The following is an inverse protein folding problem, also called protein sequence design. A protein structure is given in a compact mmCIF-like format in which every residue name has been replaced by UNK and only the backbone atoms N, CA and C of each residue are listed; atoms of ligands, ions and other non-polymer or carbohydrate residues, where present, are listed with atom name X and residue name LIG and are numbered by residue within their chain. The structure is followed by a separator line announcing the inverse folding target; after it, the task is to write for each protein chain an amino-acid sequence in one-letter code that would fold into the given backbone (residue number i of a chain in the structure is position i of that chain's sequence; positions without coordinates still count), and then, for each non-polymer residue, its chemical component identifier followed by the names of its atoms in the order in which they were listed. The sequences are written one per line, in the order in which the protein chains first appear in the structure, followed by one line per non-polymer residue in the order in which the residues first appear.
data_IF_148497056836
#
_entry.id   IF_148497056836
#
_cell.length_a   1.000
_cell.length_b   1.000
_cell.length_c   1.000
_cell.angle_alpha   90.00
_cell.angle_beta   90.00
_cell.angle_gamma   90.00
#
_symmetry.space_group_name_H-M   'P 1'
#
loop_
_entity.id
_entity.type
_entity.pdbx_description
1 polymer ?
#
# COMPACT_ATOMS: atom_id res chain seq x y z
N UNK A 1 -11.50 -28.09 0.63
CA UNK A 1 -11.28 -28.19 2.00
C UNK A 1 -11.69 -27.67 3.26
N UNK A 2 -12.53 -26.35 3.11
CA UNK A 2 -13.10 -26.07 4.31
C UNK A 2 -14.09 -25.97 4.26
N UNK A 3 -15.59 -25.52 4.73
CA UNK A 3 -16.73 -25.43 4.91
C UNK A 3 -17.56 -24.47 4.11
N UNK A 4 -16.89 -23.43 4.34
CA UNK A 4 -17.22 -22.00 3.35
C UNK A 4 -15.86 -20.70 3.43
N UNK A 5 -16.17 -20.13 2.22
CA UNK A 5 -15.32 -18.97 1.96
C UNK A 5 -15.56 -17.77 1.55
N UNK A 6 -15.68 -16.65 2.52
CA UNK A 6 -15.77 -15.18 2.31
C UNK A 6 -14.62 -14.98 1.38
N UNK A 7 -15.05 -13.86 0.78
CA UNK A 7 -14.37 -12.76 -0.45
C UNK A 7 -14.72 -11.42 -0.28
N UNK A 8 -13.46 -10.67 -0.39
CA UNK A 8 -13.69 -9.32 -1.32
C UNK A 8 -13.12 -9.08 -2.10
N UNK A 9 -14.15 -8.28 -3.07
CA UNK A 9 -14.27 -8.24 -4.79
C UNK A 9 -13.99 -6.75 -4.61
N UNK A 10 -12.95 -6.77 -5.79
CA UNK A 10 -13.00 -5.70 -6.63
C UNK A 10 -13.81 -5.32 -8.09
N UNK A 11 -14.06 -4.25 -8.09
CA UNK A 11 -14.61 -3.95 -9.89
C UNK A 11 -12.88 -3.31 -10.84
N UNK A 12 -12.76 -3.77 -11.84
CA UNK A 12 -11.84 -3.04 -12.67
C UNK A 12 -12.39 -2.04 -13.90
N UNK A 13 -12.90 -1.28 -13.93
CA UNK A 13 -13.42 -0.08 -14.62
C UNK A 13 -12.42 -0.28 -16.41
N UNK A 14 -11.23 -0.32 -16.34
CA UNK A 14 -11.22 -0.21 -17.62
C UNK A 14 -10.98 -1.89 -18.55
N UNK A 15 -11.49 -2.28 -17.59
CA UNK A 15 -11.30 -4.25 -18.31
C UNK A 15 -12.78 -4.85 -17.92
N UNK A 16 -13.86 -3.70 -17.28
CA UNK A 16 -15.21 -4.62 -17.13
C UNK A 16 -15.00 -5.58 -16.00
N UNK A 17 -13.99 -5.98 -15.86
CA UNK A 17 -13.97 -7.50 -14.94
C UNK A 17 -13.51 -7.07 -13.61
N UNK A 18 -14.56 -8.14 -12.53
CA UNK A 18 -14.36 -8.38 -11.25
C UNK A 18 -12.79 -9.14 -10.73
N UNK A 19 -12.26 -8.79 -9.82
CA UNK A 19 -11.06 -9.48 -9.61
C UNK A 19 -11.32 -9.83 -7.50
N UNK A 20 -11.13 -10.89 -7.47
CA UNK A 20 -10.79 -11.11 -5.98
C UNK A 20 -9.44 -10.88 -5.14
N UNK A 21 -9.86 -9.99 -4.15
CA UNK A 21 -9.00 -9.17 -3.44
C UNK A 21 -8.31 -10.10 -2.18
N UNK A 22 -8.99 -10.62 -1.48
CA UNK A 22 -8.59 -11.56 -0.51
C UNK A 22 -9.53 -12.28 -0.06
N UNK A 23 -9.21 -13.61 0.09
CA UNK A 23 -9.81 -14.93 1.10
C UNK A 23 -9.51 -15.15 2.29
N UNK A 24 -11.28 -15.63 3.29
CA UNK A 24 -11.01 -16.18 4.59
C UNK A 24 -12.15 -17.11 4.57
N UNK A 25 -11.02 -18.29 5.13
CA UNK A 25 -12.13 -19.36 5.14
C UNK A 25 -12.41 -19.94 6.52
N UNK A 26 -13.47 -20.42 6.46
CA UNK A 26 -13.49 -21.03 7.74
C UNK A 26 -13.36 -22.77 7.11
N UNK A 27 -12.39 -23.74 8.27
CA UNK A 27 -12.23 -24.32 7.82
C UNK A 27 -12.86 -25.51 8.55
N UNK A 28 -13.79 -25.01 9.23
CA UNK A 28 -14.64 -26.04 10.65
C UNK A 28 -13.66 -27.32 10.61
N UNK A 29 -13.86 -28.44 11.30
CA UNK A 29 -12.71 -29.50 11.51
C UNK A 29 -12.29 -30.44 10.34
N UNK A 30 -12.42 -30.01 9.45
CA UNK A 30 -12.11 -30.95 8.54
C UNK A 30 -10.79 -30.68 8.15
N UNK A 31 -9.72 -30.02 8.45
CA UNK A 31 -8.09 -30.31 8.96
C UNK A 31 -7.89 -30.76 9.75
N UNK A 32 -8.14 -30.17 10.96
CA UNK A 32 -7.87 -30.62 12.69
C UNK A 32 -8.24 -31.99 12.30
N UNK A 33 -9.51 -32.82 11.67
CA UNK A 33 -9.38 -34.49 11.79
C UNK A 33 -8.60 -34.78 10.69
N UNK A 34 -7.69 -34.69 9.72
CA UNK A 34 -6.85 -35.15 8.89
C UNK A 34 -5.74 -34.98 9.41
N UNK A 35 -5.25 -34.08 10.34
CA UNK A 35 -4.06 -34.45 10.92
C UNK A 35 -4.07 -34.29 12.85
N UNK A 36 -4.99 -35.16 13.13
CA UNK A 36 -5.10 -35.13 14.32
C UNK A 36 -5.03 -33.92 15.39
N UNK A 37 -5.36 -32.96 15.06
CA UNK A 37 -5.16 -31.54 15.66
C UNK A 37 -6.19 -31.65 16.89
N UNK A 38 -6.51 -31.98 18.06
CA UNK A 38 -7.04 -32.56 19.36
C UNK A 38 -6.92 -32.10 20.84
N UNK A 39 -7.82 -31.33 21.78
CA UNK A 39 -7.93 -31.17 22.56
C UNK A 39 -8.63 -32.06 23.69
N UNK A 40 -8.11 -31.72 25.09
CA UNK A 40 -9.37 -32.61 26.08
C UNK A 40 -10.14 -31.78 26.70
N UNK A 41 -11.46 -31.55 26.32
CA UNK A 41 -12.71 -30.81 26.84
C UNK A 41 -12.57 -30.71 28.22
N UNK A 42 -12.34 -29.36 28.99
CA UNK A 42 -11.96 -29.23 30.61
C UNK A 42 -13.62 -29.68 30.47
N UNK A 43 -14.66 -29.85 30.55
CA UNK A 43 -15.95 -29.88 30.88
C UNK A 43 -15.85 -31.16 30.94
N UNK A 44 -16.38 -32.07 30.09
CA UNK A 44 -16.29 -33.42 29.71
C UNK A 44 -15.58 -34.14 29.69
N UNK A 45 -14.23 -33.74 29.37
CA UNK A 45 -12.90 -34.76 29.48
C UNK A 45 -12.89 -35.56 28.30
N UNK A 46 -13.91 -35.05 27.38
CA UNK A 46 -13.77 -36.15 26.21
C UNK A 46 -12.71 -35.26 24.95
N UNK A 47 -12.23 -35.79 23.99
CA UNK A 47 -11.19 -35.83 22.67
C UNK A 47 -11.87 -34.91 21.91
N UNK A 48 -11.74 -33.34 21.51
CA UNK A 48 -12.51 -33.02 20.43
C UNK A 48 -11.43 -31.88 19.58
N UNK A 49 -11.78 -31.90 18.24
CA UNK A 49 -11.45 -31.52 17.41
C UNK A 49 -11.51 -30.02 17.36
N UNK A 50 -10.28 -29.13 16.88
CA UNK A 50 -10.50 -27.51 16.90
C UNK A 50 -10.94 -26.95 16.02
N UNK A 51 -11.93 -26.48 15.57
CA UNK A 51 -12.30 -25.26 14.55
C UNK A 51 -11.06 -24.90 14.03
N UNK A 52 -10.85 -24.49 12.90
CA UNK A 52 -10.07 -23.89 12.41
C UNK A 52 -9.94 -22.86 11.09
N UNK A 53 -9.37 -21.55 10.92
CA UNK A 53 -9.90 -20.53 9.83
C UNK A 53 -8.07 -20.21 9.13
N UNK A 54 -8.39 -20.45 7.83
CA UNK A 54 -7.55 -19.37 7.18
C UNK A 54 -7.87 -18.37 6.16
N UNK A 55 -7.03 -17.47 5.80
CA UNK A 55 -7.24 -16.21 5.51
C UNK A 55 -5.98 -15.88 4.85
N UNK A 56 -5.93 -15.43 3.22
CA UNK A 56 -5.27 -14.70 2.22
C UNK A 56 -5.21 -13.39 2.23
N UNK A 57 -4.59 -12.65 1.99
CA UNK A 57 -3.68 -11.46 1.39
C UNK A 57 -2.40 -11.33 0.68
N UNK A 58 -2.52 -11.12 -0.73
CA UNK A 58 -1.09 -10.98 -1.55
C UNK A 58 -0.84 -9.98 -2.12
N UNK A 59 0.63 -9.61 -2.62
CA UNK A 59 0.75 -8.39 -3.17
C UNK A 59 0.12 -7.89 -4.86
N UNK A 60 -1.07 -8.84 -4.71
CA UNK A 60 -2.36 -8.25 -5.64
C UNK A 60 -2.72 -7.16 -5.54
N UNK A 61 -2.65 -6.75 -4.34
CA UNK A 61 -3.27 -5.32 -3.56
C UNK A 61 -2.38 -4.42 -4.22
N UNK A 62 -1.20 -4.44 -4.48
CA UNK A 62 -0.38 -3.57 -5.63
C UNK A 62 -1.11 -3.75 -7.01
N UNK A 63 -1.37 -4.82 -7.47
CA UNK A 63 -1.95 -4.21 -8.69
C UNK A 63 -3.00 -4.01 -9.11
N UNK A 64 -4.33 -4.33 -8.14
CA UNK A 64 -5.41 -3.62 -8.04
C UNK A 64 -5.61 -2.28 -7.95
N UNK A 65 -4.33 -1.93 -6.56
CA UNK A 65 -4.49 -0.68 -6.72
C UNK A 65 -3.99 0.26 -8.40
N UNK A 66 -3.05 -0.39 -8.69
CA UNK A 66 -2.56 0.17 -10.10
C UNK A 66 -3.56 0.43 -11.59
N UNK A 67 -4.61 -1.28 -11.71
CA UNK A 67 -5.61 -0.89 -12.41
C UNK A 67 -6.98 -0.05 -11.75
N UNK A 68 -6.71 0.37 -10.86
CA UNK A 68 -8.36 0.86 -10.07
C UNK A 68 -7.83 2.88 -10.81
N UNK A 69 -6.08 3.25 -9.80
CA UNK A 69 -6.60 4.30 -9.89
C UNK A 69 -5.33 4.68 -10.64
N UNK A 70 -4.84 3.89 -11.95
CA UNK A 70 -4.08 5.07 -12.61
C UNK A 70 -4.36 5.54 -13.91
N UNK A 71 -4.13 6.46 -13.91
CA UNK A 71 -4.73 7.49 -15.94
C UNK A 71 -3.29 7.40 -17.02
N UNK A 72 -3.98 8.12 -17.35
CA UNK A 72 -3.41 8.23 -18.80
C UNK A 72 -2.10 9.09 -18.34
N UNK A 73 -1.79 10.05 -17.62
CA UNK A 73 -0.58 9.83 -16.95
C UNK A 73 0.19 9.40 -16.58
N UNK A 74 -0.19 8.33 -15.81
CA UNK A 74 0.44 6.33 -15.31
C UNK A 74 -0.18 6.59 -13.46
N UNK A 75 1.08 6.37 -13.23
CA UNK A 75 0.93 5.75 -11.72
C UNK A 75 0.04 6.76 -10.73
N UNK A 76 -1.25 6.57 -10.28
CA UNK A 76 -1.62 7.36 -8.84
C UNK A 76 -1.99 6.70 -7.77
N UNK A 77 -0.48 7.04 -6.82
CA UNK A 77 -0.32 6.19 -5.19
C UNK A 77 -1.22 6.68 -4.20
N UNK A 78 -2.28 5.76 -4.13
CA UNK A 78 -3.24 6.47 -2.69
C UNK A 78 -2.14 6.96 -1.62
N UNK A 79 -2.31 8.44 -0.93
CA UNK A 79 -1.54 9.21 -0.42
C UNK A 79 -1.32 8.01 1.13
N UNK A 80 -1.72 7.29 1.68
CA UNK A 80 -1.65 6.80 2.82
C UNK A 80 -0.61 5.80 2.17
N UNK A 81 0.12 5.30 1.51
CA UNK A 81 0.96 4.01 0.88
C UNK A 81 1.80 4.82 -0.16
N UNK A 82 1.70 6.06 -0.23
CA UNK A 82 2.50 6.78 -1.41
C UNK A 82 3.96 6.75 -0.26
N UNK A 83 5.00 6.30 -0.87
CA UNK A 83 6.65 6.49 -0.25
C UNK A 83 6.78 7.93 -0.04
N UNK A 84 6.70 8.60 -1.01
CA UNK A 84 7.03 10.10 -0.61
C UNK A 84 5.63 10.68 -1.12
N UNK A 85 5.17 11.65 -0.41
CA UNK A 85 3.46 12.00 -0.29
C UNK A 85 3.58 13.47 -1.42
N UNK A 86 4.88 14.39 -1.05
CA UNK A 86 4.95 15.63 -1.68
C UNK A 86 6.63 15.24 -2.00
N UNK A 87 6.94 15.66 -3.34
CA UNK A 87 8.31 15.95 -4.13
C UNK A 87 8.16 17.65 -3.96
N UNK A 88 9.54 18.31 -3.43
CA UNK A 88 9.81 19.50 -3.82
C UNK A 88 10.72 20.12 -5.11
N UNK A 89 10.09 20.58 -5.97
CA UNK A 89 11.46 20.65 -6.84
C UNK A 89 11.29 21.98 -7.04
N UNK A 90 12.57 22.89 -6.63
CA UNK A 90 12.96 24.10 -7.56
C UNK A 90 12.73 24.36 -9.11
N UNK A 91 11.89 25.40 -9.25
CA UNK A 91 12.07 25.95 -10.21
C UNK A 91 12.40 27.08 -10.78
N UNK A 92 12.78 28.01 -11.92
CA UNK A 92 12.88 29.24 -12.57
C UNK A 92 14.31 29.42 -12.17
N UNK A 93 14.99 28.29 -12.34
CA UNK A 93 16.71 28.73 -12.03
C UNK A 93 17.10 28.67 -13.90
N UNK A 94 17.74 30.21 -13.88
CA UNK A 94 17.82 30.30 -15.28
C UNK A 94 19.42 30.54 -15.18
N UNK A 95 20.03 30.95 -16.56
CA UNK A 95 21.58 31.16 -16.93
C UNK A 95 22.30 32.65 -16.13
N UNK A 96 20.85 33.44 -16.05
CA UNK A 96 20.68 35.03 -15.53
C UNK A 96 20.83 34.67 -14.04
N UNK A 97 20.47 33.46 -13.46
CA UNK A 97 19.95 33.81 -11.76
C UNK A 97 21.80 33.56 -10.93
N UNK A 98 21.61 34.38 -9.83
CA UNK A 98 23.08 35.00 -9.16
C UNK A 98 23.27 33.53 -8.43
N UNK A 99 24.50 33.29 -7.79
CA UNK A 99 24.67 32.23 -7.02
C UNK A 99 23.72 32.16 -5.61
N UNK A 100 23.95 33.42 -5.56
CA UNK A 100 23.02 34.07 -4.26
C UNK A 100 21.58 33.61 -3.85
N UNK A 101 20.82 33.89 -5.54
CA UNK A 101 19.87 33.36 -5.79
C UNK A 101 19.05 32.24 -6.12
N UNK A 102 20.07 31.43 -6.47
CA UNK A 102 19.78 30.14 -6.67
C UNK A 102 19.79 29.71 -4.96
N UNK A 103 21.01 29.88 -4.33
CA UNK A 103 20.83 29.78 -2.84
C UNK A 103 20.14 29.69 -2.20
N UNK A 104 19.50 30.72 -1.52
CA UNK A 104 18.01 31.09 -1.41
C UNK A 104 16.53 30.63 -1.65
N UNK A 105 16.40 30.03 -3.25
CA UNK A 105 15.81 29.37 -3.10
C UNK A 105 15.76 27.56 -2.88
N UNK A 106 17.25 27.03 -2.61
CA UNK A 106 17.39 26.04 -2.54
C UNK A 106 16.92 25.69 -1.15
N UNK A 107 17.56 26.88 -0.42
CA UNK A 107 17.68 26.87 0.90
C UNK A 107 16.02 26.84 1.32
N UNK A 108 14.94 27.75 0.80
CA UNK A 108 13.32 27.87 1.12
C UNK A 108 12.95 26.17 0.53
N UNK A 109 13.63 25.80 -0.13
CA UNK A 109 13.07 24.70 -0.78
C UNK A 109 13.40 23.46 0.28
N UNK A 110 14.19 23.59 1.19
CA UNK A 110 14.78 22.59 2.35
C UNK A 110 13.87 23.16 3.15
N UNK A 111 13.63 24.26 3.54
CA UNK A 111 12.94 24.96 4.64
C UNK A 111 11.35 23.88 4.59
N UNK A 112 10.86 24.54 3.48
CA UNK A 112 9.66 23.78 3.51
C UNK A 112 9.33 22.11 3.33
N UNK A 113 10.16 21.29 3.17
CA UNK A 113 10.37 19.82 3.32
C UNK A 113 10.60 19.73 4.91
N UNK A 114 11.21 20.48 5.50
CA UNK A 114 11.65 20.47 7.14
C UNK A 114 9.89 20.79 7.70
N UNK A 115 9.12 21.77 7.03
CA UNK A 115 7.90 22.18 7.33
C UNK A 115 6.81 20.85 7.18
N UNK A 116 7.37 20.06 5.92
CA UNK A 116 6.38 18.96 5.47
C UNK A 116 6.50 18.19 6.52
N UNK A 117 7.95 17.71 6.99
CA UNK A 117 7.76 16.34 7.80
C UNK A 117 7.17 16.63 8.80
N UNK A 118 7.62 17.77 9.18
CA UNK A 118 7.29 18.17 10.63
C UNK A 118 5.74 18.33 11.12
N UNK A 119 4.87 18.60 9.80
CA UNK A 119 3.47 18.18 10.03
C UNK A 119 3.29 16.86 9.75
N UNK A 120 4.18 15.95 9.51
CA UNK A 120 3.86 14.57 9.42
C UNK A 120 3.47 13.93 7.89
N UNK A 121 3.79 14.79 6.89
CA UNK A 121 3.61 14.73 5.44
C UNK A 121 5.39 13.97 4.73
N UNK A 122 5.23 12.78 4.17
CA UNK A 122 6.57 12.06 3.62
C UNK A 122 7.08 12.82 2.64
N UNK A 123 7.33 13.57 2.90
CA UNK A 123 7.96 14.93 2.06
C UNK A 123 9.58 14.61 1.78
N UNK A 124 9.76 14.33 0.28
CA UNK A 124 11.32 15.15 0.07
C UNK A 124 11.49 16.09 -1.06
N UNK A 125 12.72 16.65 -1.07
CA UNK A 125 13.06 17.70 -2.03
C UNK A 125 14.24 16.67 -3.60
N UNK A 126 13.75 17.25 -4.80
CA UNK A 126 14.17 16.88 -5.91
C UNK A 126 15.61 18.09 -6.72
N UNK A 127 16.83 17.65 -6.19
CA UNK A 127 17.51 18.94 -6.17
C UNK A 127 18.98 18.65 -6.92
N UNK A 128 18.87 17.69 -8.40
CA UNK A 128 19.62 17.05 -9.11
C UNK A 128 19.09 18.32 -10.11
N UNK A 129 20.13 19.01 -10.31
CA UNK A 129 20.89 20.03 -11.49
C UNK A 129 21.18 19.54 -13.24
N UNK A 130 21.15 18.33 -12.85
CA UNK A 130 21.54 17.41 -14.57
C UNK A 130 20.03 16.87 -15.00
N UNK A 131 18.99 17.63 -14.91
CA UNK A 131 17.45 17.25 -15.26
C UNK A 131 17.07 18.51 -14.83
N UNK A 132 15.88 19.07 -16.19
CA UNK A 132 15.02 20.02 -16.29
C UNK A 132 13.80 19.48 -15.39
N UNK A 133 13.23 20.77 -14.76
CA UNK A 133 12.53 20.40 -13.60
C UNK A 133 11.04 19.98 -14.36
N UNK A 134 10.81 20.14 -15.91
CA UNK A 134 9.66 19.17 -16.49
C UNK A 134 10.36 18.15 -17.20
#
# INVERSE_FOLDING_TARGET
GGVYTTTVEGYVPASGRGVQGATSHHLGQNFSKMFEVVYDDPETQEKRYVYQNSWGLSTRTIGVMVLIHGDDRGLVLPPRIADIQAIVVPCGITASSTTEDRKKLYDSCKVLVEELVAAGIRAEGDYRENYSPG
#
